data_IF_940115958953
#
_entry.id   IF_940115958953
#
_cell.length_a   1.000
_cell.length_b   1.000
_cell.length_c   1.000
_cell.angle_alpha   90.00
_cell.angle_beta   90.00
_cell.angle_gamma   90.00
#
_symmetry.space_group_name_H-M   'P 1'
#
loop_
_entity.id
_entity.type
_entity.pdbx_description
1 polymer ?
#
# COMPACT_ATOMS: atom_id res chain seq x y z
N UNK A 1 26.96 -17.33 -70.69
CA UNK A 1 26.73 -15.82 -69.42
C UNK A 1 25.96 -16.63 -68.90
N UNK A 2 26.44 -16.80 -67.52
CA UNK A 2 25.33 -17.48 -66.57
C UNK A 2 24.44 -16.28 -65.35
N UNK A 3 23.50 -16.12 -65.71
CA UNK A 3 22.15 -15.44 -65.03
C UNK A 3 22.72 -15.83 -62.96
N UNK A 4 22.46 -14.88 -62.46
CA UNK A 4 22.25 -14.79 -61.03
C UNK A 4 21.17 -15.22 -60.66
N UNK A 5 20.77 -16.50 -59.88
CA UNK A 5 19.67 -17.14 -59.03
C UNK A 5 19.37 -15.75 -57.85
N UNK A 6 18.46 -15.74 -57.90
CA UNK A 6 17.80 -14.73 -56.41
C UNK A 6 18.30 -15.55 -55.29
N UNK A 7 18.88 -15.25 -54.16
CA UNK A 7 19.19 -15.42 -53.30
C UNK A 7 17.81 -14.88 -52.53
N UNK A 8 17.02 -16.21 -51.97
CA UNK A 8 16.10 -15.81 -50.66
C UNK A 8 16.50 -15.35 -49.65
N UNK A 9 15.93 -14.21 -49.06
CA UNK A 9 16.72 -13.81 -47.93
C UNK A 9 15.51 -14.43 -47.14
N UNK A 10 15.98 -15.78 -46.24
CA UNK A 10 15.42 -16.47 -45.48
C UNK A 10 15.33 -15.10 -44.02
N UNK A 11 14.30 -14.45 -43.99
CA UNK A 11 13.91 -13.47 -42.96
C UNK A 11 13.81 -14.64 -41.68
N UNK A 12 14.69 -15.05 -40.95
CA UNK A 12 14.90 -15.19 -39.54
C UNK A 12 13.72 -15.07 -38.26
N UNK A 13 12.77 -15.49 -38.42
CA UNK A 13 11.61 -14.98 -37.67
C UNK A 13 12.00 -15.27 -36.12
N UNK A 14 12.47 -16.08 -35.77
CA UNK A 14 12.84 -16.24 -34.45
C UNK A 14 13.46 -15.15 -33.48
N UNK A 15 13.51 -13.68 -34.30
CA UNK A 15 14.74 -13.06 -33.31
C UNK A 15 13.33 -11.84 -32.87
N UNK A 16 11.92 -12.02 -33.69
CA UNK A 16 10.79 -11.08 -32.42
C UNK A 16 10.16 -10.81 -32.02
N UNK A 17 10.36 -11.90 -31.38
CA UNK A 17 9.31 -12.61 -29.93
C UNK A 17 9.89 -12.38 -28.85
N UNK A 18 11.65 -12.24 -28.66
CA UNK A 18 12.39 -11.77 -27.64
C UNK A 18 12.39 -10.46 -27.43
N UNK A 19 12.33 -9.49 -28.07
CA UNK A 19 12.77 -8.43 -27.78
C UNK A 19 11.31 -7.32 -27.76
N UNK A 20 10.29 -8.10 -28.14
CA UNK A 20 9.01 -7.13 -27.93
C UNK A 20 9.05 -7.26 -26.97
N UNK A 21 9.15 -8.98 -25.96
CA UNK A 21 8.74 -9.07 -24.51
C UNK A 21 9.59 -8.35 -23.28
N UNK A 22 11.30 -7.81 -23.81
CA UNK A 22 11.77 -7.44 -22.89
C UNK A 22 11.47 -6.02 -23.03
N UNK A 23 10.90 -4.98 -23.98
CA UNK A 23 10.55 -4.26 -23.95
C UNK A 23 8.99 -3.74 -23.12
N UNK A 24 8.48 -4.51 -23.55
CA UNK A 24 7.15 -5.07 -22.99
C UNK A 24 7.19 -4.48 -21.33
N UNK A 25 7.68 -5.49 -20.86
CA UNK A 25 8.52 -5.29 -19.11
C UNK A 25 9.35 -4.32 -18.73
N UNK A 26 10.25 -3.42 -19.89
CA UNK A 26 10.53 -2.29 -19.60
C UNK A 26 9.64 -1.14 -18.93
N UNK A 27 8.83 -1.41 -19.78
CA UNK A 27 7.69 -0.72 -19.85
C UNK A 27 6.14 -0.90 -18.92
N UNK A 28 5.92 -1.67 -18.83
CA UNK A 28 5.62 -2.13 -17.08
C UNK A 28 6.14 -1.17 -15.83
N UNK A 29 7.38 -1.80 -16.26
CA UNK A 29 8.57 -1.30 -14.66
C UNK A 29 8.11 0.31 -14.63
N UNK A 30 8.91 1.05 -15.53
CA UNK A 30 8.47 2.58 -16.04
C UNK A 30 7.12 3.22 -15.59
N UNK A 31 6.37 2.50 -15.90
CA UNK A 31 4.95 2.86 -15.83
C UNK A 31 4.75 2.73 -14.05
N UNK A 32 4.99 1.47 -13.44
CA UNK A 32 4.37 1.14 -12.18
C UNK A 32 5.32 1.48 -10.84
N UNK A 33 6.65 1.34 -11.10
CA UNK A 33 7.39 2.02 -10.25
C UNK A 33 6.98 2.76 -9.57
N UNK A 34 7.11 4.53 -10.30
CA UNK A 34 6.77 5.64 -9.94
C UNK A 34 4.97 5.38 -8.94
N UNK A 35 4.41 4.82 -9.50
CA UNK A 35 2.86 4.37 -8.41
C UNK A 35 3.50 3.97 -7.37
N UNK A 36 4.00 2.76 -7.56
CA UNK A 36 4.64 1.76 -5.96
C UNK A 36 5.35 2.89 -4.92
N UNK A 37 6.29 4.17 -5.72
CA UNK A 37 7.07 4.91 -4.84
C UNK A 37 6.03 5.98 -4.69
N UNK A 38 4.97 6.75 -4.93
CA UNK A 38 4.07 7.62 -5.03
C UNK A 38 3.30 7.20 -3.85
N UNK A 39 2.52 6.24 -3.91
CA UNK A 39 1.73 4.87 -2.96
C UNK A 39 2.58 5.39 -1.57
N UNK A 40 3.72 4.45 -1.33
CA UNK A 40 4.78 4.25 -0.25
C UNK A 40 4.95 6.21 0.20
N UNK A 41 5.17 6.53 -0.36
CA UNK A 41 5.07 8.24 0.46
C UNK A 41 4.12 8.52 0.76
N UNK A 42 2.56 8.35 0.17
CA UNK A 42 1.55 8.59 0.97
C UNK A 42 1.36 8.24 2.38
N UNK A 43 1.96 7.07 2.65
CA UNK A 43 1.89 6.03 3.38
C UNK A 43 2.90 6.28 4.50
N UNK A 44 4.11 6.62 3.78
CA UNK A 44 4.77 7.00 5.33
C UNK A 44 4.73 8.37 5.57
N UNK A 45 4.28 9.55 4.90
CA UNK A 45 4.61 10.82 5.14
C UNK A 45 3.17 11.22 4.76
N UNK A 46 1.97 10.56 5.55
CA UNK A 46 0.76 10.66 5.29
C UNK A 46 0.38 12.10 5.21
N UNK A 47 1.20 13.20 6.10
CA UNK A 47 0.93 14.30 6.48
C UNK A 47 1.62 15.55 5.79
N UNK A 48 3.07 14.98 4.17
CA UNK A 48 3.48 15.31 3.74
C UNK A 48 4.28 16.00 4.22
N UNK A 49 4.55 16.44 5.61
CA UNK A 49 6.11 17.00 6.18
C UNK A 49 7.03 16.66 6.29
N UNK A 50 7.76 15.21 5.91
CA UNK A 50 9.05 15.14 5.98
C UNK A 50 9.33 14.16 4.76
N UNK A 51 9.25 14.68 3.60
CA UNK A 51 9.73 14.25 2.47
C UNK A 51 10.78 13.45 1.74
N UNK A 52 12.46 14.22 2.66
CA UNK A 52 13.19 13.77 2.68
C UNK A 52 13.80 12.25 3.54
N UNK A 53 12.67 12.10 4.13
CA UNK A 53 12.84 11.03 5.07
C UNK A 53 12.37 10.13 4.18
N UNK A 54 11.16 10.09 4.32
CA UNK A 54 9.72 9.06 3.68
C UNK A 54 10.46 8.75 1.68
N UNK A 55 10.80 9.62 1.10
CA UNK A 55 10.98 9.35 -0.44
C UNK A 55 12.40 8.43 -0.53
N UNK A 56 13.32 8.27 0.37
CA UNK A 56 14.19 7.10 -0.05
C UNK A 56 13.75 5.60 0.77
N UNK A 57 13.02 5.43 1.60
CA UNK A 57 12.31 4.38 2.25
C UNK A 57 11.73 4.01 1.28
N UNK A 58 10.27 4.89 0.48
CA UNK A 58 9.45 4.19 -0.37
C UNK A 58 10.09 3.95 -1.74
N UNK A 59 11.35 4.42 -2.17
CA UNK A 59 12.05 3.71 -3.20
C UNK A 59 12.58 2.23 -3.12
N UNK A 60 13.29 2.42 -1.82
CA UNK A 60 14.02 0.85 -0.81
C UNK A 60 12.46 0.32 -1.39
N UNK A 61 11.20 0.46 -0.45
CA UNK A 61 10.64 -1.13 -0.64
C UNK A 61 9.95 -1.13 -2.13
N UNK A 62 9.87 0.57 -2.68
CA UNK A 62 9.17 -0.47 -4.13
C UNK A 62 10.30 -1.48 -4.71
N UNK A 63 11.50 -1.17 -4.73
CA UNK A 63 12.54 -1.94 -5.43
C UNK A 63 12.84 -3.78 -4.56
N UNK A 64 12.40 -3.91 -3.36
CA UNK A 64 12.53 -4.82 -3.00
C UNK A 64 11.17 -5.86 -3.08
N UNK A 65 9.59 -4.80 -3.33
CA UNK A 65 8.70 -5.51 -4.35
C UNK A 65 8.97 -5.84 -5.92
N UNK A 66 9.24 -5.10 -6.20
CA UNK A 66 9.71 -5.59 -7.79
C UNK A 66 10.60 -6.26 -8.23
N UNK A 67 11.82 -6.47 -7.29
CA UNK A 67 12.85 -7.58 -7.38
C UNK A 67 11.90 -9.13 -6.79
N UNK A 68 11.00 -9.15 -6.30
CA UNK A 68 9.95 -10.17 -5.49
C UNK A 68 9.12 -10.60 -6.87
N UNK A 69 8.92 -9.98 -7.60
CA UNK A 69 8.10 -9.89 -9.37
C UNK A 69 9.27 -11.00 -10.10
N UNK A 70 8.09 -11.53 -11.25
CA UNK A 70 8.36 -12.16 -11.85
C UNK A 70 9.01 -11.38 -13.34
N UNK A 71 10.23 -11.87 -13.65
CA UNK A 71 10.53 -10.87 -14.42
C UNK A 71 9.87 -10.88 -15.98
N UNK A 72 8.78 -10.93 -16.35
CA UNK A 72 7.66 -10.51 -16.84
C UNK A 72 6.54 -9.82 -16.07
N UNK A 73 6.69 -8.46 -16.27
CA UNK A 73 5.00 -8.25 -15.40
C UNK A 73 4.47 -7.83 -16.45
N UNK A 74 3.49 -8.14 -16.18
CA UNK A 74 2.11 -7.73 -17.16
C UNK A 74 0.94 -6.73 -16.34
N UNK A 75 0.75 -5.46 -16.93
CA UNK A 75 -0.20 -4.81 -17.05
C UNK A 75 -1.61 -5.08 -16.81
N UNK A 76 -1.86 -5.64 -16.02
CA UNK A 76 -3.15 -6.26 -15.69
C UNK A 76 -3.66 -5.73 -14.07
N UNK A 77 -4.95 -5.32 -13.51
CA UNK A 77 -5.52 -4.83 -12.59
C UNK A 77 -5.19 -5.45 -11.37
N UNK A 78 -4.96 -6.88 -11.92
CA UNK A 78 -4.68 -7.69 -10.48
C UNK A 78 -2.94 -7.86 -10.01
N UNK A 79 -2.17 -7.75 -11.10
CA UNK A 79 -0.56 -7.20 -10.58
C UNK A 79 -0.22 -5.68 -10.37
N UNK A 80 -1.14 -4.97 -10.96
CA UNK A 80 -1.10 -3.68 -9.98
C UNK A 80 -1.87 -3.55 -8.34
N UNK A 81 -2.70 -4.27 -8.33
CA UNK A 81 -3.34 -4.45 -7.33
C UNK A 81 -2.36 -5.31 -6.35
N UNK A 82 -1.94 -6.27 -6.42
CA UNK A 82 -0.46 -7.09 -6.16
C UNK A 82 0.60 -6.47 -5.73
N UNK A 83 1.16 -5.59 -6.17
CA UNK A 83 2.39 -4.17 -6.26
C UNK A 83 1.55 -2.91 -4.84
N UNK A 84 0.43 -2.94 -5.61
CA UNK A 84 0.09 -1.91 -3.99
C UNK A 84 0.03 -2.48 -3.13
N UNK A 85 -0.45 -3.55 -2.74
CA UNK A 85 -0.29 -4.39 -1.43
C UNK A 85 0.66 -4.67 -0.85
N UNK A 86 1.71 -5.21 -2.16
CA UNK A 86 3.31 -5.68 -1.34
C UNK A 86 3.90 -4.16 -0.31
N UNK A 87 3.42 -3.16 -1.82
CA UNK A 87 4.27 -1.95 -1.20
C UNK A 87 3.54 -1.60 0.02
N UNK A 88 2.33 -1.40 0.24
CA UNK A 88 1.69 -1.24 1.32
C UNK A 88 2.03 -1.59 2.82
N UNK A 89 2.08 -3.06 2.53
CA UNK A 89 2.67 -4.24 3.91
C UNK A 89 4.01 -3.69 4.06
N UNK A 90 4.60 -3.71 3.06
CA UNK A 90 6.01 -3.07 3.73
C UNK A 90 6.23 -1.64 4.17
N UNK A 91 5.60 -0.77 3.16
CA UNK A 91 5.63 0.20 4.17
C UNK A 91 4.98 0.38 5.63
N UNK A 92 3.68 -0.49 6.07
CA UNK A 92 3.24 -0.71 7.19
C UNK A 92 4.01 -1.30 8.45
N UNK A 93 5.26 -1.90 7.69
CA UNK A 93 6.38 -2.39 8.68
C UNK A 93 7.48 -1.84 8.90
N UNK A 94 7.65 -0.68 8.19
CA UNK A 94 8.32 0.30 8.06
C UNK A 94 8.02 1.34 9.42
N UNK A 95 6.54 1.84 9.15
CA UNK A 95 5.71 2.70 10.02
C UNK A 95 6.01 2.19 11.57
N UNK A 96 5.51 0.95 11.62
CA UNK A 96 5.48 0.41 12.78
C UNK A 96 6.70 0.56 13.87
N UNK A 97 8.15 0.32 13.32
CA UNK A 97 9.46 0.53 13.39
C UNK A 97 9.62 1.99 14.04
N UNK A 98 8.91 3.32 13.71
CA UNK A 98 9.29 4.89 13.29
C UNK A 98 8.21 5.45 14.29
N UNK A 99 6.47 5.42 13.96
CA UNK A 99 6.04 6.27 14.20
C UNK A 99 5.18 6.04 15.76
N UNK A 100 5.02 7.25 16.48
CA UNK A 100 4.33 6.59 18.11
C UNK A 100 3.06 7.52 18.21
N UNK A 101 2.69 8.10 17.01
CA UNK A 101 0.97 8.79 16.81
C UNK A 101 0.68 8.07 15.28
N UNK A 102 -0.72 8.13 15.28
CA UNK A 102 -1.56 8.18 14.36
C UNK A 102 -2.64 9.07 13.92
N UNK A 103 -3.18 9.25 12.94
CA UNK A 103 -4.30 10.15 12.90
C UNK A 103 -5.86 9.45 12.55
N UNK A 104 -6.75 9.50 13.44
CA UNK A 104 -7.46 8.58 13.18
C UNK A 104 -8.68 9.56 12.06
N UNK A 105 -9.24 9.39 11.06
CA UNK A 105 -10.26 10.76 10.67
C UNK A 105 -11.39 10.15 11.51
N UNK A 106 -11.84 11.64 12.13
CA UNK A 106 -12.43 11.82 12.66
C UNK A 106 -14.26 11.38 12.02
N UNK A 107 -14.62 11.46 10.98
CA UNK A 107 -15.41 10.94 10.12
C UNK A 107 -15.79 9.63 10.41
N UNK A 108 -14.30 8.56 10.54
CA UNK A 108 -14.85 6.81 10.46
C UNK A 108 -15.23 6.54 11.86
N UNK A 109 -15.12 7.44 13.29
CA UNK A 109 -15.28 7.47 14.38
C UNK A 109 -16.90 8.04 14.22
N UNK A 110 -17.78 7.07 15.42
CA UNK A 110 -18.58 7.83 16.25
C UNK A 110 -18.65 9.39 16.45
N UNK A 111 -19.19 9.97 16.35
CA UNK A 111 -18.90 11.57 16.90
C UNK A 111 -19.07 11.23 18.95
N UNK A 112 -19.73 10.47 19.27
CA UNK A 112 -19.79 10.36 20.45
C UNK A 112 -18.60 10.07 21.20
N UNK A 113 -17.64 9.82 20.78
CA UNK A 113 -16.52 9.04 21.16
C UNK A 113 -15.12 10.05 21.67
N UNK A 114 -15.18 10.96 21.63
CA UNK A 114 -14.62 12.16 21.71
C UNK A 114 -13.14 12.35 22.06
N UNK A 115 -13.23 11.16 20.39
CA UNK A 115 -11.83 11.21 20.05
C UNK A 115 -11.15 12.61 19.22
N UNK A 116 -10.18 12.61 19.90
CA UNK A 116 -9.19 13.86 19.23
C UNK A 116 -8.63 14.23 18.26
N UNK A 117 -8.37 12.59 17.16
CA UNK A 117 -8.18 12.57 16.23
C UNK A 117 -6.52 12.12 15.93
N UNK A 118 -6.14 11.73 17.21
CA UNK A 118 -4.90 10.91 17.35
C UNK A 118 -5.09 9.92 18.00
N UNK A 119 -4.37 9.24 18.37
CA UNK A 119 -4.07 7.29 18.56
C UNK A 119 -2.84 7.05 18.61
N UNK A 120 -1.98 6.47 19.84
CA UNK A 120 -1.17 6.16 19.60
C UNK A 120 -0.53 5.08 18.65
N UNK A 121 0.54 4.56 18.03
CA UNK A 121 0.28 3.24 16.76
C UNK A 121 0.35 2.15 17.72
N UNK A 122 1.00 2.11 18.92
CA UNK A 122 1.29 0.85 20.01
C UNK A 122 -0.28 0.20 20.38
N UNK A 123 -1.11 1.49 20.73
CA UNK A 123 -2.57 1.59 21.15
C UNK A 123 -3.24 1.04 19.58
N UNK A 124 -3.38 1.74 18.50
CA UNK A 124 -4.13 0.86 17.80
C UNK A 124 -3.43 -0.55 17.21
N UNK A 125 -2.18 -0.89 17.17
CA UNK A 125 -1.67 -2.34 17.03
C UNK A 125 -2.25 -3.22 18.43
N UNK A 126 -2.09 -2.83 19.75
CA UNK A 126 -2.53 -3.53 20.76
C UNK A 126 -4.09 -3.62 20.76
N UNK A 127 -5.15 -2.92 19.84
CA UNK A 127 -6.40 -3.18 19.17
C UNK A 127 -6.48 -3.81 18.26
N UNK A 128 -6.06 -3.88 17.40
CA UNK A 128 -6.25 -4.61 16.19
C UNK A 128 -5.69 -5.95 16.29
N UNK A 129 -4.60 -6.21 17.01
CA UNK A 129 -3.84 -7.67 17.73
C UNK A 129 -5.21 -8.88 18.04
N UNK A 130 -6.15 -8.46 18.27
CA UNK A 130 -7.38 -8.94 19.14
C UNK A 130 -8.38 -9.12 18.10
N UNK A 131 -8.33 -8.97 16.82
CA UNK A 131 -9.36 -8.60 15.92
C UNK A 131 -8.79 -9.47 14.82
N UNK A 132 -9.55 -9.83 13.94
CA UNK A 132 -9.33 -10.94 12.52
C UNK A 132 -8.25 -10.30 11.83
N UNK A 133 -7.60 -10.85 11.21
CA UNK A 133 -6.50 -10.36 10.20
C UNK A 133 -6.87 -9.63 9.11
N UNK A 134 -7.74 -9.73 8.64
CA UNK A 134 -8.69 -9.46 7.67
C UNK A 134 -8.97 -7.92 8.53
N UNK A 135 -9.42 -7.56 9.72
CA UNK A 135 -9.75 -6.27 9.95
C UNK A 135 -8.48 -5.30 10.58
N UNK A 136 -7.52 -6.27 11.18
CA UNK A 136 -5.95 -5.83 11.24
C UNK A 136 -5.91 -5.10 9.82
N UNK A 137 -5.69 -5.78 8.79
CA UNK A 137 -4.94 -5.02 7.63
C UNK A 137 -5.41 -3.93 7.08
N UNK A 138 -7.09 -3.73 7.51
CA UNK A 138 -7.86 -2.88 7.17
C UNK A 138 -7.54 -1.61 7.92
N UNK A 139 -7.44 -1.79 9.32
CA UNK A 139 -7.23 -1.05 10.33
C UNK A 139 -5.78 -0.47 9.93
N UNK A 140 -4.60 -1.15 9.89
CA UNK A 140 -3.37 -0.65 9.55
C UNK A 140 -2.96 0.33 8.37
N UNK A 141 -3.92 -0.29 7.44
CA UNK A 141 -4.09 0.94 6.31
C UNK A 141 -4.67 1.90 6.06
N UNK A 142 -6.24 2.25 6.93
CA UNK A 142 -6.59 3.62 6.84
C UNK A 142 -6.17 4.31 7.98
N UNK A 143 -6.46 3.44 9.17
CA UNK A 143 -5.38 4.69 10.72
C UNK A 143 -4.08 4.78 10.83
N UNK A 144 -2.99 3.81 10.25
CA UNK A 144 -1.72 3.75 10.60
C UNK A 144 -1.41 4.74 8.83
N UNK A 145 -1.60 4.34 7.72
CA UNK A 145 -1.45 4.89 6.72
C UNK A 145 -2.49 5.99 6.19
N UNK A 146 -2.94 6.40 6.80
CA UNK A 146 -4.42 7.35 6.19
C UNK A 146 -4.60 7.12 5.26
N UNK A 147 -4.84 6.25 4.61
CA UNK A 147 -6.03 5.60 3.11
C UNK A 147 -7.22 5.54 3.76
N UNK A 148 -7.55 6.59 2.41
CA UNK A 148 -9.57 6.34 2.47
C UNK A 148 -9.59 5.11 2.64
N UNK A 149 -11.14 4.78 2.85
CA UNK A 149 -11.70 3.11 2.92
C UNK A 149 -11.70 3.21 1.71
N UNK A 150 -12.14 3.96 0.25
CA UNK A 150 -12.14 3.62 -1.33
C UNK A 150 -10.54 3.10 -1.57
N UNK A 151 -9.55 3.52 -1.49
CA UNK A 151 -8.12 3.59 -1.66
C UNK A 151 -7.95 2.31 -0.76
N UNK A 152 -7.97 1.78 0.61
CA UNK A 152 -7.92 0.83 1.45
C UNK A 152 -8.12 -0.59 1.32
N UNK A 153 -9.83 -0.06 -0.07
CA UNK A 153 -10.33 -1.76 -0.52
C UNK A 153 -9.87 -1.86 -1.56
N UNK A 154 -9.25 -0.88 -2.59
CA UNK A 154 -8.48 -1.26 -3.34
C UNK A 154 -7.01 -1.92 -3.49
N UNK A 155 -6.12 -0.92 -2.32
CA UNK A 155 -5.34 -1.74 -2.48
C UNK A 155 -5.25 -3.00 -1.20
N UNK A 156 -6.10 -3.31 -0.77
CA UNK A 156 -6.46 -4.89 -0.29
C UNK A 156 -6.81 -5.84 -0.72
N UNK A 157 -7.49 -5.17 -2.33
CA UNK A 157 -8.38 -6.32 -3.03
C UNK A 157 -9.74 -6.68 -2.31
N UNK A 158 -10.37 -6.00 -1.76
CA UNK A 158 -11.47 -6.08 -1.15
C UNK A 158 -12.54 -5.35 -1.53
N UNK A 159 -13.57 -5.60 -1.35
CA UNK A 159 -15.08 -4.53 -1.56
C UNK A 159 -15.16 -2.99 -0.63
N UNK A 160 -15.46 -2.12 -1.21
CA UNK A 160 -15.78 -1.30 -0.36
C UNK A 160 -16.31 -1.26 0.97
N UNK A 161 -17.74 -1.92 0.77
CA UNK A 161 -18.70 -2.45 1.90
C UNK A 161 -17.97 -3.07 2.54
N UNK A 162 -17.19 -4.49 2.43
CA UNK A 162 -16.11 -5.11 3.36
C UNK A 162 -15.37 -3.99 4.22
N UNK A 163 -14.27 -2.84 3.33
CA UNK A 163 -13.91 -2.08 4.11
C UNK A 163 -14.29 -1.03 4.98
N UNK A 164 -15.43 -0.85 4.21
CA UNK A 164 -16.54 0.13 5.70
C UNK A 164 -17.11 -1.03 7.07
N UNK A 165 -17.43 -2.20 6.57
CA UNK A 165 -18.17 -3.17 7.80
C UNK A 165 -16.42 -3.50 8.43
N UNK A 166 -15.27 -3.50 8.11
CA UNK A 166 -14.50 -3.88 8.97
C UNK A 166 -13.88 -2.23 9.68
N UNK A 167 -13.88 -0.85 9.29
CA UNK A 167 -13.91 0.27 9.96
C UNK A 167 -14.94 0.25 10.95
N UNK A 168 -15.95 -0.01 10.74
CA UNK A 168 -16.81 -0.20 11.82
C UNK A 168 -16.69 -1.18 12.78
N UNK A 169 -15.89 -2.30 12.46
CA UNK A 169 -15.69 -3.31 13.53
C UNK A 169 -14.78 -2.70 14.29
N UNK A 170 -13.47 -1.94 14.08
CA UNK A 170 -12.56 -1.52 15.03
C UNK A 170 -13.16 -0.38 15.29
N UNK A 171 -13.66 0.85 15.04
CA UNK A 171 -14.33 1.86 15.56
C UNK A 171 -14.99 1.45 16.76
N UNK A 172 -15.98 0.59 16.81
CA UNK A 172 -16.55 0.35 17.98
C UNK A 172 -15.76 -0.76 18.92
N UNK A 173 -14.78 -1.55 18.49
CA UNK A 173 -14.10 -1.91 19.42
C UNK A 173 -13.16 -0.79 20.02
N UNK A 174 -12.25 0.10 19.19
CA UNK A 174 -11.48 0.89 20.23
C UNK A 174 -12.84 1.77 21.24
N UNK A 175 -13.38 2.23 20.86
CA UNK A 175 -14.46 2.94 21.44
C UNK A 175 -15.21 1.92 22.71
N UNK A 176 -15.24 1.05 22.71
CA UNK A 176 -15.42 -0.45 23.99
C UNK A 176 -14.61 -0.04 24.92
N UNK A 177 -13.28 -0.48 24.24
CA UNK A 177 -11.40 -0.17 24.76
C UNK A 177 -11.53 0.95 25.71
N UNK A 178 -11.77 2.44 25.26
CA UNK A 178 -12.10 3.74 25.55
C UNK A 178 -12.76 3.86 26.61
N UNK A 179 -13.90 3.06 26.82
CA UNK A 179 -15.33 3.26 27.88
C UNK A 179 -14.75 2.31 29.02
N UNK A 180 -13.85 1.32 28.19
CA UNK A 180 -12.76 0.41 30.03
C UNK A 180 -12.23 1.22 30.65
N UNK A 181 -11.59 1.96 30.51
CA UNK A 181 -10.18 2.70 30.70
C UNK A 181 -9.27 1.74 29.92
N UNK A 182 -9.46 1.01 29.13
CA UNK A 182 -8.13 0.16 28.94
C UNK A 182 -7.95 0.96 26.97
N UNK A 183 -8.61 2.17 26.61
CA UNK A 183 -8.36 2.74 25.72
C UNK A 183 -6.75 3.83 26.27
N UNK A 184 -6.32 4.14 24.97
CA UNK A 184 -5.29 5.74 25.06
C UNK A 184 -6.38 6.57 25.85
N UNK A 185 -4.61 6.61 27.14
CA UNK A 185 -4.69 8.50 27.69
C UNK A 185 -4.68 8.82 26.46
N UNK A 186 -6.02 10.14 25.48
CA UNK A 186 -5.84 10.91 24.79
C UNK A 186 -5.12 12.14 25.45
N UNK A 187 -3.94 11.66 25.80
CA UNK A 187 -3.16 13.14 25.93
C UNK A 187 -2.83 13.66 24.87
N UNK A 188 -2.59 14.91 24.87
CA UNK A 188 -1.99 16.29 23.54
C UNK A 188 -1.29 15.88 23.60
N UNK A 189 -0.99 15.75 22.38
CA UNK A 189 0.65 15.33 22.09
C UNK A 189 1.86 16.65 22.44
N UNK A 190 2.46 15.75 23.15
CA UNK A 190 3.51 16.32 24.24
C UNK A 190 3.91 17.29 22.55
N UNK A 191 4.34 18.78 22.49
CA UNK A 191 4.78 19.75 21.57
C UNK A 191 6.50 19.53 22.12
#
# INVERSE_FOLDING_TARGET
MASPSPVATEINTDTLDGNASVHAADAAFEMLYPIAVGLGRRILDRDGLNLSHSLPIAEDIAIQVFVQLPRKLVLEQKSVSRICRLVADGCLEALLGDQTWVSVPRELLPPETGFSGELPLRELEATLSEMRRSDRRVGLVVFAAGLTPSHAASVLGIGLDKALSSINRISKRLHDRQVLGLGPKFGARPT
#
